data_IF_368390922371
#
_entry.id   IF_368390922371
#
_cell.length_a   1.000
_cell.length_b   1.000
_cell.length_c   1.000
_cell.angle_alpha   90.00
_cell.angle_beta   90.00
_cell.angle_gamma   90.00
#
_symmetry.space_group_name_H-M   'P 1'
#
loop_
_entity.id
_entity.type
_entity.pdbx_description
1 polymer ?
#
# COMPACT_ATOMS: atom_id res chain seq x y z
N UNK A 1 -14.37 -8.02 -22.71
CA UNK A 1 -13.88 -6.95 -21.69
C UNK A 1 -12.26 -7.41 -21.78
N UNK A 2 -11.48 -7.27 -21.36
CA UNK A 2 -10.18 -7.92 -20.76
C UNK A 2 -10.82 -8.48 -19.47
N UNK A 3 -10.49 -9.90 -19.21
CA UNK A 3 -10.83 -10.59 -17.89
C UNK A 3 -10.04 -10.18 -16.66
N UNK A 4 -9.19 -9.07 -16.87
CA UNK A 4 -8.33 -8.14 -15.99
C UNK A 4 -8.90 -6.72 -15.87
N UNK A 5 -10.08 -6.69 -16.62
CA UNK A 5 -10.76 -5.01 -16.14
C UNK A 5 -10.91 -5.07 -14.83
N UNK A 6 -11.12 -3.79 -13.71
CA UNK A 6 -11.27 -3.57 -12.54
C UNK A 6 -12.89 -3.11 -12.75
N UNK A 7 -13.54 -3.43 -13.65
CA UNK A 7 -14.80 -3.41 -13.66
C UNK A 7 -15.80 -4.48 -13.09
N UNK A 8 -16.65 -4.33 -12.36
CA UNK A 8 -17.15 -5.26 -11.35
C UNK A 8 -16.58 -5.90 -10.50
N UNK A 9 -15.36 -5.75 -9.82
CA UNK A 9 -14.09 -5.72 -9.26
C UNK A 9 -14.80 -5.85 -7.86
N UNK A 10 -14.43 -6.10 -6.66
CA UNK A 10 -14.29 -6.27 -5.19
C UNK A 10 -12.71 -5.85 -5.10
N UNK A 11 -12.53 -4.57 -4.34
CA UNK A 11 -11.15 -4.00 -3.70
C UNK A 11 -11.26 -4.12 -2.31
N UNK A 12 -10.34 -4.36 -1.68
CA UNK A 12 -9.89 -4.15 0.05
C UNK A 12 -8.64 -3.68 -0.05
N UNK A 13 -8.34 -2.29 0.74
CA UNK A 13 -7.59 -1.23 1.00
C UNK A 13 -7.36 -1.39 2.18
N UNK A 14 -6.13 -2.08 3.12
CA UNK A 14 -6.14 -1.46 3.75
C UNK A 14 -4.75 -0.26 4.30
N UNK A 15 -5.32 0.76 5.17
CA UNK A 15 -4.99 1.56 5.21
C UNK A 15 -5.80 2.96 4.05
N UNK A 16 -6.79 2.48 3.72
CA UNK A 16 -7.71 3.21 2.86
C UNK A 16 -8.05 4.52 3.24
N UNK A 17 -8.31 5.01 4.22
CA UNK A 17 -8.97 5.79 4.56
C UNK A 17 -8.65 7.27 4.12
N UNK A 18 -7.31 7.52 3.84
CA UNK A 18 -6.78 9.20 3.64
C UNK A 18 -5.48 8.84 2.23
N UNK A 19 -4.52 9.81 2.10
CA UNK A 19 -3.45 10.02 1.56
C UNK A 19 -3.53 8.78 0.41
N UNK A 20 -2.51 8.11 -0.61
CA UNK A 20 -2.30 7.30 -1.24
C UNK A 20 -3.29 5.91 -0.73
N UNK A 21 -3.58 5.51 0.07
CA UNK A 21 -4.79 4.52 0.22
C UNK A 21 -6.07 5.12 0.16
N UNK A 22 -6.63 6.42 0.41
CA UNK A 22 -7.80 6.78 0.10
C UNK A 22 -7.88 7.17 -1.53
N UNK A 23 -6.53 8.04 -2.36
CA UNK A 23 -6.54 8.45 -3.66
C UNK A 23 -6.99 6.96 -4.41
N UNK A 24 -6.19 5.74 -4.39
CA UNK A 24 -6.32 4.25 -4.52
C UNK A 24 -7.60 4.02 -4.67
N UNK A 25 -8.40 4.06 -3.31
CA UNK A 25 -10.04 3.46 -3.63
C UNK A 25 -10.87 4.41 -4.09
N UNK A 26 -10.77 5.82 -4.21
CA UNK A 26 -11.58 6.78 -5.13
C UNK A 26 -11.26 6.44 -6.86
N UNK A 27 -10.04 6.18 -7.02
CA UNK A 27 -9.47 5.70 -8.87
C UNK A 27 -9.87 4.29 -8.80
N UNK A 28 -10.08 3.47 -8.41
CA UNK A 28 -10.71 2.06 -8.56
C UNK A 28 -12.17 2.66 -8.42
N UNK A 29 -12.52 2.93 -7.68
CA UNK A 29 -13.82 2.83 -7.93
C UNK A 29 -14.47 3.80 -9.07
N UNK A 30 -13.51 4.97 -9.65
CA UNK A 30 -14.06 5.61 -11.04
C UNK A 30 -13.55 4.88 -11.82
N UNK A 31 -12.81 3.94 -11.87
CA UNK A 31 -12.69 2.86 -12.82
C UNK A 31 -13.57 1.69 -13.18
N UNK A 32 -14.23 1.53 -12.34
CA UNK A 32 -15.37 0.98 -12.35
C UNK A 32 -15.44 -0.45 -11.29
N UNK A 33 -14.77 -0.67 -9.99
CA UNK A 33 -14.88 -1.14 -9.32
C UNK A 33 -16.16 -1.14 -8.69
N UNK A 34 -16.98 -2.68 -8.34
CA UNK A 34 -18.12 -2.23 -7.95
C UNK A 34 -18.17 -1.74 -6.61
N UNK A 35 -17.28 -2.86 -5.67
CA UNK A 35 -17.53 -2.55 -3.91
C UNK A 35 -15.58 -2.19 -3.89
N UNK A 36 -15.41 -1.21 -3.24
CA UNK A 36 -14.59 -1.17 -2.59
C UNK A 36 -14.81 -1.18 -0.79
N UNK A 37 -13.86 -2.06 -0.39
CA UNK A 37 -13.83 -1.88 1.18
C UNK A 37 -12.45 -1.39 1.93
N UNK A 38 -12.56 -0.53 2.40
CA UNK A 38 -11.26 0.35 3.41
C UNK A 38 -10.90 -0.26 4.92
N UNK A 39 -9.92 -0.03 4.83
CA UNK A 39 -9.43 -0.25 6.59
C UNK A 39 -8.93 0.54 6.93
N UNK A 40 -9.34 0.83 8.09
CA UNK A 40 -8.97 2.33 8.95
C UNK A 40 -8.20 2.42 10.33
N UNK A 41 -7.37 2.80 11.24
CA UNK A 41 -6.67 2.34 12.14
C UNK A 41 -7.52 3.01 13.40
N UNK A 42 -7.23 4.85 13.31
CA UNK A 42 -8.13 5.28 14.47
C UNK A 42 -9.12 5.95 14.44
N UNK A 43 -9.65 6.09 15.09
CA UNK A 43 -10.95 7.13 15.56
C UNK A 43 -10.80 8.52 15.05
N UNK A 44 -9.38 9.26 14.62
CA UNK A 44 -9.29 10.37 14.23
C UNK A 44 -9.77 10.61 12.61
N UNK A 45 -9.06 8.98 11.99
CA UNK A 45 -9.33 9.10 10.74
C UNK A 45 -10.99 8.93 10.43
N UNK A 46 -11.71 8.64 11.05
CA UNK A 46 -13.05 8.22 10.61
C UNK A 46 -13.57 9.43 9.80
N UNK A 47 -13.44 10.56 9.88
CA UNK A 47 -13.72 11.65 8.76
C UNK A 47 -12.69 11.70 7.94
N UNK A 48 -12.00 10.98 7.72
CA UNK A 48 -11.37 10.95 6.25
C UNK A 48 -11.86 10.00 5.64
N UNK A 49 -12.09 8.60 6.38
CA UNK A 49 -12.83 7.53 5.98
C UNK A 49 -14.24 7.65 5.45
N UNK A 50 -14.94 8.54 6.18
CA UNK A 50 -16.00 8.60 5.51
C UNK A 50 -15.97 10.22 4.32
N UNK A 51 -15.60 10.24 4.10
CA UNK A 51 -15.02 11.41 2.87
C UNK A 51 -14.70 10.20 1.80
N UNK A 52 -13.95 9.79 1.62
CA UNK A 52 -13.28 8.54 0.95
C UNK A 52 -14.21 7.36 0.37
N UNK A 53 -15.17 6.93 1.74
CA UNK A 53 -16.77 6.22 1.18
C UNK A 53 -17.61 7.29 0.20
N UNK A 54 -17.37 8.73 0.58
CA UNK A 54 -18.60 9.51 -0.09
C UNK A 54 -18.39 9.39 -1.56
N UNK A 55 -16.74 9.63 -1.48
CA UNK A 55 -16.22 10.21 -2.82
C UNK A 55 -16.28 8.35 -3.82
N UNK A 56 -16.12 7.30 -3.26
CA UNK A 56 -16.41 6.07 -3.64
C UNK A 56 -18.11 5.77 -4.23
N UNK A 57 -18.78 6.23 -3.46
CA UNK A 57 -19.96 5.93 -3.73
C UNK A 57 -21.14 6.67 -4.60
N UNK A 58 -20.16 8.18 -5.22
CA UNK A 58 -20.29 8.92 -6.07
C UNK A 58 -20.55 8.48 -7.42
N UNK A 59 -19.41 7.48 -7.56
CA UNK A 59 -18.99 6.57 -8.63
C UNK A 59 -19.75 5.38 -8.85
N UNK A 60 -21.01 5.48 -8.35
CA UNK A 60 -22.17 4.03 -8.37
C UNK A 60 -21.48 3.51 -7.48
N UNK A 61 -20.55 2.84 -7.14
CA UNK A 61 -20.05 1.55 -6.37
C UNK A 61 -20.09 1.63 -4.91
N UNK A 62 -20.48 0.59 -4.25
CA UNK A 62 -20.88 0.12 -3.00
C UNK A 62 -19.41 0.37 -2.18
N UNK A 63 -19.51 0.99 -1.11
CA UNK A 63 -18.28 1.42 -0.26
C UNK A 63 -18.41 1.15 1.19
N UNK A 64 -17.47 0.20 2.10
CA UNK A 64 -17.41 0.07 3.35
C UNK A 64 -16.42 0.30 3.80
N UNK A 65 -16.47 0.42 5.02
CA UNK A 65 -14.89 0.78 6.16
C UNK A 65 -15.26 0.11 7.45
N UNK A 66 -13.86 -0.58 7.96
CA UNK A 66 -13.96 -1.27 8.84
C UNK A 66 -12.26 -0.38 9.94
N UNK A 67 -12.72 -0.30 11.11
CA UNK A 67 -11.66 0.31 11.68
C UNK A 67 -11.10 -0.78 12.57
N UNK A 68 -9.53 -1.29 12.93
CA UNK A 68 -8.85 -1.86 13.56
C UNK A 68 -7.63 -1.23 13.62
N UNK A 69 -7.03 -2.26 14.73
CA UNK A 69 -5.23 -2.32 14.72
C UNK A 69 -4.82 -3.44 14.16
N UNK A 70 -4.24 -2.94 13.35
CA UNK A 70 -3.78 -5.26 12.30
C UNK A 70 -3.04 -5.39 13.09
N UNK A 71 -1.99 -5.24 14.13
CA UNK A 71 -1.16 -5.15 14.46
C UNK A 71 -1.48 -6.50 15.76
N UNK A 72 -3.42 -6.15 16.25
CA UNK A 72 -3.05 -6.82 17.45
C UNK A 72 -3.71 -8.50 16.89
N UNK A 73 -3.41 -9.40 17.33
CA UNK A 73 -3.74 -10.60 17.05
C UNK A 73 -5.05 -10.85 16.17
N UNK A 74 -5.03 -11.81 14.82
CA UNK A 74 -6.63 -11.74 15.00
C UNK A 74 -7.11 -10.99 13.87
N UNK A 75 -6.81 -9.29 14.00
CA UNK A 75 -7.66 -8.13 13.28
C UNK A 75 -7.32 -7.94 12.29
N UNK A 76 -6.20 -8.45 11.11
CA UNK A 76 -6.25 -9.30 9.62
C UNK A 76 -7.09 -9.92 9.67
N UNK A 77 -7.03 -11.38 10.31
CA UNK A 77 -8.16 -12.35 9.37
C UNK A 77 -9.60 -11.44 9.89
N UNK A 78 -10.24 -11.09 10.77
CA UNK A 78 -10.97 -10.62 10.74
C UNK A 78 -11.66 -9.31 10.10
N UNK A 79 -10.57 -8.79 9.39
CA UNK A 79 -10.44 -7.88 8.34
C UNK A 79 -11.19 -8.25 7.17
N UNK A 80 -10.53 -9.30 6.81
CA UNK A 80 -10.47 -10.18 5.38
C UNK A 80 -11.57 -10.64 5.42
N UNK A 81 -12.77 -11.81 6.77
CA UNK A 81 -13.66 -11.72 7.36
C UNK A 81 -15.19 -10.92 6.45
N UNK A 82 -14.78 -9.55 7.60
CA UNK A 82 -15.52 -8.84 7.46
C UNK A 82 -15.87 -7.80 5.74
N UNK A 83 -14.76 -8.39 4.81
CA UNK A 83 -14.83 -7.79 3.84
C UNK A 83 -15.73 -9.00 3.27
N UNK A 84 -15.46 -9.97 2.91
CA UNK A 84 -16.79 -11.21 2.53
C UNK A 84 -17.49 -11.07 3.01
N UNK A 85 -18.14 -11.09 4.17
CA UNK A 85 -19.43 -10.33 4.88
C UNK A 85 -19.91 -9.63 3.88
N UNK A 86 -19.79 -8.02 3.56
CA UNK A 86 -20.29 -7.15 3.38
C UNK A 86 -20.00 -7.40 1.87
N UNK A 87 -19.29 -8.06 0.86
CA UNK A 87 -19.12 -7.61 -0.32
C UNK A 87 -19.34 -9.26 -1.08
N UNK A 88 -19.03 -10.31 -0.45
CA UNK A 88 -19.08 -11.33 -1.56
C UNK A 88 -18.20 -12.55 -1.80
N UNK A 89 -17.53 -11.51 -2.05
CA UNK A 89 -16.04 -12.35 -2.95
C UNK A 89 -14.86 -10.64 -2.92
N UNK A 90 -13.96 -11.49 -2.97
CA UNK A 90 -12.58 -10.28 -2.88
C UNK A 90 -11.96 -10.79 -4.40
N UNK A 91 -11.24 -9.63 -5.18
CA UNK A 91 -10.86 -10.04 -6.31
C UNK A 91 -8.93 -8.74 -6.39
N UNK A 92 -9.21 -7.77 -5.57
CA UNK A 92 -8.50 -7.11 -5.26
C UNK A 92 -7.92 -6.64 -3.73
N UNK A 93 -6.40 -7.09 -3.43
CA UNK A 93 -6.20 -6.77 -2.37
C UNK A 93 -5.13 -5.70 -2.23
N UNK A 94 -5.07 -4.85 -1.30
CA UNK A 94 -4.02 -3.83 -1.62
C UNK A 94 -3.64 -3.16 -0.02
N UNK A 95 -2.49 -2.94 0.33
CA UNK A 95 -1.66 -2.95 1.85
C UNK A 95 -1.07 -1.85 1.45
N UNK A 96 -1.56 -0.30 2.53
CA UNK A 96 -0.69 0.27 2.28
C UNK A 96 -0.27 0.94 3.55
N UNK A 97 -0.64 -0.07 4.43
CA UNK A 97 -0.29 0.01 6.16
C UNK A 97 1.38 0.29 6.24
N UNK A 98 1.65 0.78 6.99
CA UNK A 98 2.89 0.80 7.12
C UNK A 98 3.09 2.11 8.19
N UNK A 99 3.90 2.19 9.02
CA UNK A 99 5.04 3.66 9.71
C UNK A 99 6.48 3.35 9.27
N UNK A 100 6.58 4.50 9.31
CA UNK A 100 8.54 5.27 9.49
C UNK A 100 9.07 5.79 10.70
N UNK A 101 10.07 4.82 10.61
CA UNK A 101 10.95 5.54 11.63
C UNK A 101 12.43 5.96 11.39
N UNK A 102 12.85 7.19 11.68
CA UNK A 102 14.07 8.01 11.47
C UNK A 102 14.63 7.75 12.54
N UNK A 103 15.80 6.72 12.96
CA UNK A 103 16.47 6.75 14.26
C UNK A 103 18.07 6.85 14.07
N UNK A 104 19.27 6.92 14.70
CA UNK A 104 20.39 6.47 14.54
C UNK A 104 20.04 4.70 14.50
N UNK A 105 21.07 4.04 14.41
CA UNK A 105 20.78 2.54 14.56
C UNK A 105 21.82 2.27 15.96
N UNK A 106 22.46 3.08 16.70
CA UNK A 106 22.31 2.98 18.01
C UNK A 106 21.83 3.58 18.88
N UNK A 107 20.69 3.99 18.60
CA UNK A 107 20.05 4.99 19.50
C UNK A 107 18.46 3.86 19.71
N UNK A 108 18.59 2.93 18.63
CA UNK A 108 16.94 2.47 18.11
C UNK A 108 17.02 0.87 19.31
N UNK A 109 15.64 1.28 19.75
CA UNK A 109 15.72 0.09 21.28
C UNK A 109 15.10 -0.66 20.63
N UNK A 110 14.86 -2.12 21.37
CA UNK A 110 14.13 -3.38 20.93
C UNK A 110 13.01 -2.70 20.90
N UNK A 111 11.95 -2.17 21.35
CA UNK A 111 10.75 -1.71 21.18
C UNK A 111 10.18 -0.82 20.03
N UNK A 112 11.31 -0.12 19.84
CA UNK A 112 11.22 0.33 18.35
C UNK A 112 11.43 -0.64 17.28
N UNK A 113 12.18 -1.55 17.00
CA UNK A 113 12.72 -2.77 16.17
C UNK A 113 11.24 -3.45 16.15
N UNK A 114 10.61 -3.76 17.59
CA UNK A 114 9.81 -4.51 17.54
C UNK A 114 8.04 -3.65 16.92
N UNK A 115 7.98 -2.46 17.24
CA UNK A 115 6.74 -1.60 17.22
C UNK A 115 7.00 -1.59 15.31
N UNK A 116 8.04 -1.39 14.90
CA UNK A 116 8.30 -1.40 13.29
C UNK A 116 8.52 -2.10 12.52
N UNK A 117 9.00 -3.44 12.92
CA UNK A 117 8.42 -4.83 12.38
C UNK A 117 6.93 -5.62 12.46
N UNK A 118 6.38 -5.20 13.44
CA UNK A 118 4.81 -5.45 13.85
C UNK A 118 3.72 -5.32 12.63
N UNK A 119 4.14 -3.23 12.61
CA UNK A 119 3.47 -3.00 11.50
C UNK A 119 3.60 -3.07 9.99
N UNK A 120 5.40 -2.66 10.00
CA UNK A 120 5.30 -2.96 8.84
C UNK A 120 5.46 -4.44 8.12
N UNK A 121 6.04 -5.39 8.80
CA UNK A 121 6.64 -6.78 8.27
C UNK A 121 5.50 -7.22 8.71
N UNK A 122 4.92 -7.77 10.30
CA UNK A 122 4.00 -8.79 10.32
C UNK A 122 2.83 -8.59 9.79
N UNK A 123 2.18 -7.33 9.95
CA UNK A 123 1.17 -7.22 9.52
C UNK A 123 0.97 -7.41 7.94
N UNK A 124 2.15 -7.29 6.92
CA UNK A 124 1.99 -7.34 5.66
C UNK A 124 1.98 -8.58 5.41
N UNK A 125 2.81 -9.70 6.09
CA UNK A 125 2.68 -10.80 6.08
C UNK A 125 1.52 -11.73 5.60
N UNK A 126 0.61 -11.56 7.17
CA UNK A 126 -0.60 -11.45 7.46
C UNK A 126 -1.75 -11.07 6.49
N UNK A 127 -1.50 -10.16 6.05
CA UNK A 127 -2.18 -9.81 4.67
C UNK A 127 -1.72 -10.63 3.24
N UNK A 128 -0.70 -10.39 3.29
CA UNK A 128 -0.65 -11.72 2.39
C UNK A 128 -0.91 -12.99 2.19
N UNK A 129 -0.98 -13.63 3.29
CA UNK A 129 -1.47 -15.05 3.72
C UNK A 129 -3.23 -15.04 3.80
N UNK A 130 -3.69 -14.19 4.49
CA UNK A 130 -5.24 -13.64 4.11
C UNK A 130 -5.67 -13.40 2.71
N UNK A 131 -5.08 -12.60 2.02
CA UNK A 131 -5.42 -12.59 0.80
C UNK A 131 -5.18 -13.74 0.21
N UNK A 132 -4.01 -14.84 0.10
CA UNK A 132 -3.92 -15.88 -0.23
C UNK A 132 -4.82 -16.93 -0.28
N UNK A 133 -5.88 -16.81 1.16
CA UNK A 133 -6.67 -17.66 1.34
C UNK A 133 -8.16 -17.25 0.86
N UNK A 134 -8.19 -15.36 0.30
CA UNK A 134 -9.71 -15.43 0.32
C UNK A 134 -10.28 -14.54 -1.16
N UNK A 135 -9.02 -14.23 -1.54
CA UNK A 135 -8.98 -14.03 -2.89
C UNK A 135 -9.54 -14.90 -4.29
N UNK A 136 -10.33 -14.07 -5.39
CA UNK A 136 -10.58 -14.90 -6.26
C UNK A 136 -10.04 -16.00 -7.28
N UNK A 137 -9.76 -16.69 -7.79
CA UNK A 137 -8.69 -17.34 -8.69
C UNK A 137 -8.86 -15.94 -10.10
N UNK A 138 -7.65 -15.74 -10.57
CA UNK A 138 -7.11 -14.38 -11.08
C UNK A 138 -7.32 -12.94 -10.54
N UNK A 139 -7.13 -13.18 -9.29
CA UNK A 139 -6.99 -12.14 -8.13
C UNK A 139 -5.75 -10.90 -8.17
N UNK A 140 -5.69 -9.45 -7.80
CA UNK A 140 -4.99 -9.31 -7.29
C UNK A 140 -4.04 -9.27 -5.96
N UNK A 141 -2.98 -9.04 -5.90
CA UNK A 141 -2.42 -8.57 -4.83
C UNK A 141 -1.15 -7.61 -4.98
N UNK A 142 -1.37 -6.73 -4.34
CA UNK A 142 -0.56 -5.36 -4.01
C UNK A 142 -0.16 -5.04 -2.95
N UNK A 143 1.32 -4.70 -2.50
CA UNK A 143 1.89 -4.23 -1.04
C UNK A 143 2.49 -3.02 -1.63
N UNK A 144 2.45 -1.91 -0.85
CA UNK A 144 3.24 -0.69 -0.76
C UNK A 144 4.52 -1.15 0.45
N UNK A 145 5.89 -0.44 -0.53
CA UNK A 145 6.45 -0.90 -0.07
C UNK A 145 7.40 1.00 0.50
N UNK A 146 8.90 0.70 -0.21
CA UNK A 146 9.64 1.58 -0.38
C UNK A 146 10.51 1.75 -1.12
N UNK A 147 10.92 3.27 -2.19
CA UNK A 147 12.46 3.10 -2.91
C UNK A 147 13.39 3.44 -1.73
N UNK A 148 13.53 2.95 -0.47
CA UNK A 148 14.80 3.09 0.34
C UNK A 148 15.12 1.58 0.06
N UNK A 149 14.65 0.47 -0.34
CA UNK A 149 14.89 -0.50 -0.48
C UNK A 149 15.89 -0.83 -1.61
N UNK A 150 16.06 0.22 -2.74
CA UNK A 150 17.43 0.80 -3.63
C UNK A 150 18.00 2.12 -3.57
N UNK A 151 18.17 2.42 -2.00
CA UNK A 151 18.70 3.21 -1.33
C UNK A 151 19.68 2.76 -0.41
N UNK A 152 20.94 3.71 -0.61
CA UNK A 152 22.13 3.95 0.54
C UNK A 152 21.69 4.85 1.29
N UNK A 153 21.04 5.33 2.50
CA UNK A 153 20.98 6.37 3.27
C UNK A 153 20.88 5.81 4.94
N UNK A 154 21.61 6.78 5.70
CA UNK A 154 21.13 6.48 6.90
C UNK A 154 20.07 6.83 8.14
N UNK A 155 19.62 6.10 8.92
CA UNK A 155 18.35 6.44 10.09
C UNK A 155 17.55 5.57 10.00
N UNK A 156 17.68 4.67 9.03
CA UNK A 156 16.29 4.03 8.37
C UNK A 156 16.18 2.45 8.44
N UNK A 157 17.17 2.36 9.11
CA UNK A 157 17.62 0.83 9.60
C UNK A 157 16.41 -0.20 9.78
N UNK A 158 15.85 -0.12 10.27
CA UNK A 158 14.49 -0.77 11.20
C UNK A 158 13.51 -0.37 9.97
N UNK A 159 13.24 0.71 9.09
CA UNK A 159 11.76 0.97 8.32
C UNK A 159 12.32 -0.10 7.05
N UNK A 160 13.38 0.73 6.46
CA UNK A 160 13.84 -0.33 5.13
C UNK A 160 14.29 -1.64 5.42
N UNK A 161 14.36 -2.09 6.83
CA UNK A 161 14.59 -3.49 6.76
C UNK A 161 13.69 -4.59 6.83
N UNK A 162 12.59 -3.71 7.86
CA UNK A 162 10.88 -4.03 7.68
C UNK A 162 10.19 -4.17 6.42
N UNK A 163 10.44 -3.43 5.45
CA UNK A 163 9.97 -3.49 4.25
C UNK A 163 10.87 -4.15 3.33
N UNK A 164 12.24 -4.83 3.32
CA UNK A 164 12.64 -5.51 2.56
C UNK A 164 12.11 -6.81 2.86
N UNK A 165 11.23 -7.13 3.90
CA UNK A 165 10.94 -8.14 4.28
C UNK A 165 9.71 -8.73 3.04
N UNK A 166 8.64 -7.62 2.67
CA UNK A 166 7.53 -7.32 2.31
C UNK A 166 7.97 -7.77 1.10
N UNK A 167 9.20 -7.30 0.06
CA UNK A 167 9.60 -7.40 -1.10
C UNK A 167 9.37 -9.39 -0.70
N UNK A 168 10.58 -9.90 -0.17
CA UNK A 168 10.93 -11.39 -0.33
C UNK A 168 9.36 -12.24 0.11
N UNK A 169 8.35 -11.40 0.62
CA UNK A 169 6.92 -12.10 0.88
C UNK A 169 6.38 -12.05 -0.57
N UNK A 170 6.35 -11.14 -0.64
CA UNK A 170 6.32 -11.04 -2.62
C UNK A 170 6.64 -11.76 -3.12
N UNK A 171 7.48 -12.41 -3.67
CA UNK A 171 8.03 -13.13 -4.24
C UNK A 171 8.02 -14.76 -4.45
N UNK A 172 8.09 -14.78 -2.71
CA UNK A 172 7.72 -16.59 -2.40
C UNK A 172 6.10 -16.42 -2.75
N UNK A 173 5.44 -16.03 -2.40
CA UNK A 173 3.42 -15.65 -2.73
C UNK A 173 3.51 -15.46 -4.32
N UNK A 174 3.82 -14.57 -4.88
CA UNK A 174 4.28 -15.10 -6.18
C UNK A 174 3.78 -16.43 -7.11
N UNK A 175 4.90 -17.21 -6.78
CA UNK A 175 5.10 -18.74 -7.25
C UNK A 175 4.10 -19.37 -6.46
N UNK A 176 3.90 -19.38 -4.84
CA UNK A 176 3.06 -20.06 -4.41
C UNK A 176 1.08 -19.93 -4.63
N UNK A 177 0.49 -18.87 -5.30
CA UNK A 177 -0.45 -18.10 -5.66
C UNK A 177 -0.61 -18.49 -7.18
N UNK A 178 0.14 -18.68 -8.02
CA UNK A 178 0.30 -18.70 -9.29
C UNK A 178 -0.71 -19.38 -9.96
N UNK A 179 -0.69 -20.42 -9.47
CA UNK A 179 -1.65 -21.71 -9.88
C UNK A 179 -3.00 -21.23 -9.88
N UNK A 180 -3.41 -20.41 -8.94
CA UNK A 180 -4.96 -19.70 -8.81
C UNK A 180 -5.14 -18.40 -10.05
N UNK A 181 -3.38 -18.35 -10.36
CA UNK A 181 -3.78 -17.42 -11.83
C UNK A 181 -4.02 -15.84 -10.80
N UNK A 182 -3.36 -15.93 -9.63
CA UNK A 182 -3.07 -14.35 -8.80
C UNK A 182 -1.59 -13.61 -9.16
N UNK A 183 -1.54 -12.48 -9.45
CA UNK A 183 -0.47 -12.03 -9.30
C UNK A 183 -0.20 -11.14 -8.01
N UNK A 184 0.90 -11.34 -7.33
CA UNK A 184 1.48 -10.82 -6.91
C UNK A 184 2.75 -10.08 -6.56
N UNK A 185 2.35 -8.43 -6.42
CA UNK A 185 3.58 -7.56 -6.24
C UNK A 185 3.97 -6.49 -5.45
N UNK A 186 4.72 -5.98 -5.56
CA UNK A 186 4.81 -4.50 -4.75
C UNK A 186 5.28 -3.49 -5.02
N UNK A 187 4.93 -2.30 -4.64
CA UNK A 187 5.60 -0.79 -5.40
C UNK A 187 5.84 0.26 -4.11
N UNK A 188 6.98 0.34 -4.74
CA UNK A 188 7.91 1.38 -3.98
C UNK A 188 7.96 2.86 -4.12
N UNK A 189 7.21 4.06 -4.06
CA UNK A 189 7.17 5.36 -3.60
C UNK A 189 8.60 5.61 -3.50
N UNK A 190 8.93 7.17 -4.42
CA UNK A 190 9.78 8.20 -3.68
C UNK A 190 9.40 8.57 -2.34
N UNK A 191 9.87 9.49 -1.45
CA UNK A 191 9.79 10.50 -0.49
C UNK A 191 8.51 11.27 -1.09
N UNK A 192 7.27 11.34 -0.51
CA UNK A 192 6.07 11.58 -0.77
C UNK A 192 5.47 13.14 -0.18
N UNK A 193 4.92 13.37 -1.36
CA UNK A 193 4.16 15.03 -0.38
C UNK A 193 2.89 14.54 0.85
N UNK A 194 3.15 13.74 1.56
CA UNK A 194 2.28 13.74 2.57
C UNK A 194 2.67 14.02 4.21
N UNK A 195 1.77 14.20 5.00
CA UNK A 195 2.25 13.93 6.14
C UNK A 195 2.58 12.92 6.88
N UNK A 196 2.76 11.60 6.20
CA UNK A 196 3.74 10.38 6.43
C UNK A 196 5.51 10.75 6.20
N UNK A 197 5.62 12.03 5.40
CA UNK A 197 7.18 12.20 5.26
C UNK A 197 7.51 13.03 5.83
N UNK A 198 6.85 14.30 5.91
CA UNK A 198 7.08 15.54 6.74
C UNK A 198 7.05 15.04 7.98
N UNK A 199 6.20 14.24 8.79
CA UNK A 199 6.62 13.98 10.10
C UNK A 199 7.93 13.57 10.77
N UNK A 200 8.62 12.83 9.66
CA UNK A 200 9.51 12.42 9.98
C UNK A 200 11.47 13.42 9.98
N UNK A 201 10.75 14.61 9.05
CA UNK A 201 11.97 15.16 8.60
C UNK A 201 11.89 16.32 8.80
N UNK A 202 13.58 16.46 9.34
CA UNK A 202 13.72 18.03 9.63
C UNK A 202 14.05 19.11 8.01
N UNK A 203 13.64 20.16 7.99
CA UNK A 203 13.53 21.20 6.97
C UNK A 203 14.79 21.23 5.45
N UNK A 204 16.10 21.02 6.29
CA UNK A 204 17.26 20.89 5.65
C UNK A 204 16.71 19.32 4.54
N UNK A 205 16.52 18.20 6.05
CA UNK A 205 16.26 16.83 4.87
C UNK A 205 15.28 16.97 3.74
N UNK A 206 14.62 17.95 3.98
CA UNK A 206 13.05 18.25 3.18
C UNK A 206 13.62 18.66 1.67
N UNK A 207 14.22 19.76 2.05
CA UNK A 207 14.90 20.73 0.86
C UNK A 207 15.71 19.25 0.13
N UNK A 208 16.64 18.82 0.67
CA UNK A 208 17.71 17.69 0.17
C UNK A 208 16.31 17.24 -0.86
N UNK A 209 15.39 16.61 -0.39
CA UNK A 209 14.54 15.40 -0.89
C UNK A 209 14.02 15.63 -2.44
N UNK A 210 13.62 17.38 -1.79
CA UNK A 210 12.55 17.97 -2.79
C UNK A 210 13.41 18.01 -4.24
N UNK A 211 15.00 18.22 -4.10
CA UNK A 211 16.12 18.10 -5.43
C UNK A 211 16.64 16.78 -6.00
N UNK A 212 16.56 15.72 -5.15
CA UNK A 212 17.74 14.37 -4.94
C UNK A 212 17.27 14.02 -6.71
N UNK A 213 15.80 13.46 -6.51
CA UNK A 213 15.11 12.92 -7.46
C UNK A 213 15.32 13.29 -8.99
N UNK A 214 16.23 12.48 -10.16
CA UNK A 214 16.27 13.40 -11.48
C UNK A 214 15.01 14.09 -12.02
N UNK A 215 13.48 13.68 -11.49
CA UNK A 215 12.52 14.29 -12.31
C UNK A 215 12.45 15.41 -11.25
N UNK A 216 12.93 15.27 -10.04
CA UNK A 216 12.45 16.76 -9.25
C UNK A 216 12.14 17.91 -9.82
N UNK A 217 12.67 18.61 -11.02
CA UNK A 217 12.42 20.09 -11.63
C UNK A 217 11.30 19.97 -11.95
N UNK A 218 10.68 18.97 -12.53
CA UNK A 218 9.53 18.94 -13.25
C UNK A 218 8.57 18.46 -12.46
N UNK A 219 8.58 17.94 -11.33
CA UNK A 219 7.23 17.90 -10.12
C UNK A 219 6.92 19.40 -9.32
N UNK A 220 5.32 19.13 -9.19
CA UNK A 220 5.29 20.31 -8.80
C UNK A 220 5.65 20.83 -7.24
N UNK A 221 6.50 19.59 -6.50
CA UNK A 221 6.55 19.72 -5.28
C UNK A 221 7.86 19.31 -4.81
N UNK A 222 8.13 19.02 -5.69
CA UNK A 222 10.20 18.59 -6.00
C UNK A 222 10.09 17.01 -5.19
N UNK A 223 9.14 16.50 -5.04
CA UNK A 223 8.85 15.16 -4.53
C UNK A 223 7.88 14.48 -5.46
N UNK A 224 7.72 12.85 -4.93
CA UNK A 224 6.75 11.99 -5.36
C UNK A 224 5.08 12.55 -5.51
N UNK A 225 4.30 12.40 -6.19
CA UNK A 225 2.55 12.77 -5.90
C UNK A 225 2.19 12.20 -5.76
N UNK A 226 0.88 11.83 -4.81
CA UNK A 226 -0.08 10.49 -4.61
C UNK A 226 -0.32 10.39 -6.18
N UNK A 227 -0.37 11.36 -6.97
CA UNK A 227 -1.29 10.80 -8.03
C UNK A 227 0.18 10.07 -9.10
N UNK A 228 1.47 10.92 -9.21
CA UNK A 228 2.47 9.83 -9.27
C UNK A 228 2.75 8.03 -9.36
N UNK A 229 1.90 7.74 -7.74
CA UNK A 229 1.88 6.33 -7.75
C UNK A 229 0.31 5.66 -7.94
N UNK A 230 -0.72 6.70 -7.90
CA UNK A 230 -1.96 6.03 -8.35
C UNK A 230 -2.45 5.00 -9.38
N UNK A 231 -1.78 5.48 -10.89
CA UNK A 231 -1.71 4.95 -12.42
C UNK A 231 -1.19 3.68 -12.32
N UNK A 232 0.29 3.89 -11.31
CA UNK A 232 0.96 2.87 -11.43
C UNK A 232 -0.01 1.60 -10.76
N UNK A 233 -0.24 1.64 -9.21
CA UNK A 233 -1.42 0.57 -8.92
C UNK A 233 -2.34 0.42 -9.69
N UNK A 234 -3.05 1.27 -10.32
CA UNK A 234 -4.42 0.32 -11.25
C UNK A 234 -3.82 -0.26 -12.24
N UNK A 235 -3.09 0.46 -12.51
CA UNK A 235 -1.91 -0.70 -14.05
C UNK A 235 -1.40 -1.99 -13.80
N UNK A 236 -0.86 -1.87 -12.04
CA UNK A 236 -0.74 -3.72 -12.13
C UNK A 236 -1.85 -4.23 -11.40
N UNK A 237 -2.64 -4.01 -10.92
CA UNK A 237 -3.84 -4.54 -10.34
C UNK A 237 -5.12 -4.46 -11.62
N UNK A 238 -4.19 -4.34 -12.71
CA UNK A 238 -5.38 -4.50 -14.26
C UNK A 238 -4.15 -5.07 -15.14
N UNK A 239 -4.00 -4.40 -16.17
CA UNK A 239 -3.87 -4.58 -17.09
C UNK A 239 -2.21 -5.24 -17.33
N UNK A 240 -1.69 -4.11 -15.91
CA UNK A 240 -0.35 -5.37 -15.42
C UNK A 240 -0.52 -6.74 -14.89
N UNK A 241 -1.23 -7.23 -15.35
CA UNK A 241 -1.74 -8.96 -14.93
C UNK A 241 -0.25 -9.89 -15.39
N UNK A 242 0.29 -9.94 -16.24
CA UNK A 242 1.41 -10.49 -16.62
C UNK A 242 2.71 -10.30 -15.38
N UNK A 243 2.64 -9.51 -14.95
CA UNK A 243 3.49 -8.89 -13.48
C UNK A 243 3.82 -9.11 -12.60
N UNK A 244 4.56 -10.42 -12.10
CA UNK A 244 4.14 -11.07 -10.59
C UNK A 244 5.63 -10.99 -10.30
N UNK A 245 5.43 -11.24 -8.95
CA UNK A 245 6.92 -11.25 -8.08
C UNK A 245 7.73 -9.88 -8.29
N UNK A 246 7.21 -9.33 -8.47
CA UNK A 246 8.14 -7.70 -9.37
C UNK A 246 7.71 -6.62 -7.84
N UNK A 247 8.93 -6.06 -7.77
CA UNK A 247 8.83 -4.72 -7.03
C UNK A 247 9.80 -3.89 -7.66
N UNK A 248 8.54 -2.66 -8.07
CA UNK A 248 8.92 -1.45 -9.17
C UNK A 248 8.74 -0.45 -8.01
N UNK A 249 9.52 0.42 -8.25
CA UNK A 249 10.10 1.92 -7.60
C UNK A 249 9.34 2.88 -8.75
N UNK A 250 9.17 3.62 -8.22
CA UNK A 250 8.26 4.44 -8.81
C UNK A 250 8.81 6.08 -7.52
N UNK A 251 9.72 6.69 -7.92
CA UNK A 251 9.74 7.36 -7.44
C UNK A 251 10.76 8.97 -8.16
N UNK A 252 10.53 8.99 -9.34
CA UNK A 252 11.26 10.09 -10.43
C UNK A 252 13.06 10.10 -10.23
N UNK A 253 13.06 9.01 -10.37
CA UNK A 253 14.79 8.59 -10.63
C UNK A 253 15.47 8.72 -8.85
N UNK A 254 14.68 9.17 -8.14
CA UNK A 254 15.38 9.41 -6.53
C UNK A 254 16.40 8.21 -6.00
N UNK A 255 16.15 6.88 -6.38
CA UNK A 255 17.22 5.53 -6.12
C UNK A 255 16.98 4.97 -7.16
N UNK A 256 17.69 3.72 -7.48
CA UNK A 256 17.70 2.84 -8.90
C UNK A 256 17.95 1.08 -7.79
N UNK A 257 17.80 0.34 -8.35
CA UNK A 257 17.48 -1.68 -8.30
C UNK A 257 18.27 -2.03 -9.37
#
# INVERSE_FOLDING_TARGET
>A
MSTHSITGKTVLIAGGAKNLGGMIARDLAAHGAKTVVIHYHSPTSEADAKATLQAVRRTGAEAFAFQADLTQPGAVATLFEKTLQAAGSLDIAINTVGKVLKKPIADTTDEDYDAMFAINTKVAFQFIREAGKHLSNNGKLLSIVTSLLGAYTPFYSTYAGAKAAVEHFTRAASKELGGRGISVNAIGPGPMDTPFFYGQEEPEAVAYHKSAAALSPFSHTGLTEVEDIVPHVRFMVSDGWWMTGQTILVNGGYTTK
#
